data_IF_312852567547
#
_entry.id   IF_312852567547
#
_cell.length_a   1.000
_cell.length_b   1.000
_cell.length_c   1.000
_cell.angle_alpha   90.00
_cell.angle_beta   90.00
_cell.angle_gamma   90.00
#
_symmetry.space_group_name_H-M   'P 1'
#
loop_
_entity.id
_entity.type
_entity.pdbx_description
1 polymer ?
#
# COMPACT_ATOMS: atom_id res chain seq x y z
N UNK A 1 -20.37 2.04 -4.38
CA UNK A 1 -19.88 2.69 -5.00
C UNK A 1 -18.47 2.68 -5.01
N UNK A 2 -17.80 2.41 -6.21
CA UNK A 2 -16.73 2.16 -6.53
C UNK A 2 -15.71 3.22 -6.34
N UNK A 3 -14.38 3.28 -5.37
CA UNK A 3 -13.85 4.35 -5.60
C UNK A 3 -12.64 4.38 -6.32
N UNK A 4 -12.45 5.20 -7.67
CA UNK A 4 -11.58 5.56 -8.81
C UNK A 4 -10.36 6.19 -8.08
N UNK A 5 -9.67 6.27 -8.00
CA UNK A 5 -8.09 6.61 -7.72
C UNK A 5 -7.96 7.18 -9.30
N UNK A 6 -7.64 8.47 -9.43
CA UNK A 6 -7.63 8.68 -10.33
C UNK A 6 -6.46 9.60 -10.44
N UNK A 7 -4.97 8.56 -10.89
CA UNK A 7 -3.90 9.63 -11.85
C UNK A 7 -4.32 10.61 -12.66
N UNK A 8 -3.41 11.57 -12.60
CA UNK A 8 -3.62 12.90 -13.28
C UNK A 8 -2.36 12.81 -13.98
N UNK A 9 -2.46 12.40 -15.24
CA UNK A 9 -1.29 12.51 -16.07
C UNK A 9 -1.37 14.43 -16.63
N UNK A 10 -0.25 15.25 -16.41
CA UNK A 10 -0.65 16.39 -16.85
C UNK A 10 0.45 16.72 -17.92
N UNK A 11 -0.28 16.96 -18.79
CA UNK A 11 0.20 17.82 -20.22
C UNK A 11 0.89 19.24 -19.97
N UNK A 12 1.88 19.92 -20.28
CA UNK A 12 1.85 21.12 -19.95
C UNK A 12 2.16 21.89 -21.85
N UNK A 13 0.92 22.62 -22.07
CA UNK A 13 0.71 23.42 -23.84
C UNK A 13 1.31 24.50 -23.10
N UNK A 14 2.63 24.84 -24.08
CA UNK A 14 3.03 26.17 -23.93
C UNK A 14 2.29 26.80 -25.01
N UNK A 15 2.18 28.42 -24.99
CA UNK A 15 0.94 28.82 -25.98
C UNK A 15 2.28 30.48 -25.33
N UNK A 16 2.93 30.87 -26.42
CA UNK A 16 3.42 31.75 -27.24
C UNK A 16 2.95 33.16 -26.33
N UNK A 17 3.65 33.95 -26.11
CA UNK A 17 3.45 35.17 -26.19
C UNK A 17 3.29 36.71 -27.01
N UNK A 18 2.29 37.76 -27.63
CA UNK A 18 2.72 38.29 -28.56
C UNK A 18 2.34 39.92 -28.24
N UNK A 19 3.21 40.34 -28.72
CA UNK A 19 3.47 41.77 -27.69
C UNK A 19 2.73 43.50 -28.71
N UNK A 20 1.92 44.18 -28.50
CA UNK A 20 1.38 45.27 -29.51
C UNK A 20 0.98 46.38 -28.14
N UNK A 21 1.98 47.13 -28.81
CA UNK A 21 2.07 49.03 -29.11
C UNK A 21 0.80 49.88 -28.06
N UNK A 22 1.31 50.56 -27.67
CA UNK A 22 1.24 52.34 -27.77
C UNK A 22 -0.17 52.70 -27.08
N UNK A 23 -0.28 53.56 -26.02
CA UNK A 23 -0.30 54.63 -25.73
C UNK A 23 -1.88 55.79 -26.03
N UNK A 24 -2.14 56.31 -24.29
CA UNK A 24 -2.82 57.61 -24.89
C UNK A 24 -2.65 57.69 -22.96
N UNK A 25 -2.49 59.13 -22.37
CA UNK A 25 -2.83 59.20 -20.55
C UNK A 25 -3.72 60.08 -21.20
N UNK A 26 -5.03 59.79 -20.14
CA UNK A 26 -6.21 60.18 -20.05
C UNK A 26 -5.92 60.43 -18.52
N UNK A 27 -6.08 61.35 -17.57
CA UNK A 27 -6.01 61.59 -16.01
C UNK A 27 -8.11 61.66 -15.87
N UNK A 28 -8.47 60.32 -15.50
CA UNK A 28 -9.84 60.35 -14.89
C UNK A 28 -9.61 59.91 -13.45
N UNK A 29 -9.62 60.88 -12.71
CA UNK A 29 -9.91 60.65 -11.33
C UNK A 29 -11.31 60.03 -10.68
N UNK A 30 -11.04 58.52 -10.45
CA UNK A 30 -12.20 57.81 -9.88
C UNK A 30 -11.51 57.51 -8.57
N UNK A 31 -12.74 57.78 -7.82
CA UNK A 31 -12.10 57.35 -6.16
C UNK A 31 -11.96 56.11 -6.11
N UNK A 32 -10.89 55.70 -5.50
CA UNK A 32 -10.58 54.65 -5.09
C UNK A 32 -11.16 54.43 -3.43
N UNK A 33 -12.22 53.40 -3.53
CA UNK A 33 -13.19 52.89 -2.71
C UNK A 33 -12.46 51.51 -2.34
N UNK A 34 -11.18 51.76 -2.00
CA UNK A 34 -11.17 50.27 -1.24
C UNK A 34 -11.62 49.44 -0.63
N UNK A 35 -12.61 48.50 -1.30
CA UNK A 35 -13.11 47.10 -0.56
C UNK A 35 -11.88 46.66 0.08
N UNK A 36 -11.60 46.82 1.39
CA UNK A 36 -10.09 45.61 2.16
C UNK A 36 -11.80 44.10 2.53
N UNK A 37 -11.77 43.36 1.18
CA UNK A 37 -11.96 42.29 1.31
C UNK A 37 -10.95 41.19 2.05
N UNK A 38 -11.24 41.36 3.68
CA UNK A 38 -10.21 40.57 4.77
C UNK A 38 -11.33 39.74 4.81
N UNK A 39 -11.61 38.63 4.06
CA UNK A 39 -11.89 36.98 3.45
C UNK A 39 -10.65 36.38 4.35
N UNK A 40 -10.94 36.39 5.82
CA UNK A 40 -10.02 35.69 6.54
C UNK A 40 -10.63 34.24 6.55
N UNK A 41 -9.75 33.48 5.73
CA UNK A 41 -9.97 32.53 5.22
C UNK A 41 -9.40 31.17 6.66
N UNK A 42 -9.95 30.72 7.50
CA UNK A 42 -9.42 29.68 8.01
C UNK A 42 -8.72 29.16 7.43
N UNK A 43 -7.92 28.34 7.97
CA UNK A 43 -7.22 27.32 7.06
C UNK A 43 -7.85 25.99 7.33
N UNK A 44 -8.65 25.89 6.06
CA UNK A 44 -9.24 24.01 5.81
C UNK A 44 -8.30 23.47 6.46
N UNK A 45 -8.54 23.04 7.66
CA UNK A 45 -8.13 21.08 8.20
C UNK A 45 -8.04 19.80 7.66
N UNK A 46 -7.45 19.62 7.00
CA UNK A 46 -6.95 18.53 6.11
C UNK A 46 -6.68 17.32 7.09
N UNK A 47 -8.26 16.32 6.85
CA UNK A 47 -7.95 14.62 7.88
C UNK A 47 -8.41 13.65 6.89
N UNK A 48 -7.39 12.78 7.53
CA UNK A 48 -8.25 11.76 7.03
C UNK A 48 -8.00 10.23 7.98
N UNK A 49 -8.95 9.42 7.71
CA UNK A 49 -9.33 8.10 9.27
C UNK A 49 -8.46 6.79 8.20
N UNK A 50 -7.41 6.31 8.93
CA UNK A 50 -7.04 5.15 8.74
C UNK A 50 -6.76 4.02 9.62
N UNK A 51 -7.16 2.91 8.87
CA UNK A 51 -7.00 1.89 9.68
C UNK A 51 -5.96 0.72 8.70
N UNK A 52 -5.11 0.38 10.05
CA UNK A 52 -4.32 -0.49 9.82
C UNK A 52 -4.71 -2.52 10.31
N UNK A 53 -4.45 -2.95 9.72
CA UNK A 53 -4.17 -4.69 10.39
C UNK A 53 -3.13 -5.31 10.55
N UNK A 54 -2.60 -6.19 11.15
CA UNK A 54 -1.20 -7.23 11.19
C UNK A 54 -1.41 -8.35 10.10
N UNK A 55 -1.14 -9.20 10.27
CA UNK A 55 -0.90 -10.34 9.56
C UNK A 55 -2.06 -11.12 8.84
N UNK A 56 -1.98 -10.95 7.42
CA UNK A 56 -2.67 -11.82 6.37
C UNK A 56 -2.15 -12.91 6.25
N UNK A 57 -1.80 -14.18 7.04
CA UNK A 57 -0.85 -15.50 7.16
C UNK A 57 -2.16 -16.41 6.80
N UNK A 58 -2.84 -17.18 5.67
CA UNK A 58 -3.31 -18.32 5.65
C UNK A 58 -2.78 -19.23 5.83
N UNK A 59 -2.74 -20.19 7.13
CA UNK A 59 -2.69 -21.62 7.26
C UNK A 59 -3.43 -22.43 6.76
N UNK A 60 -3.31 -23.93 6.28
CA UNK A 60 -3.75 -24.94 5.87
C UNK A 60 -5.40 -25.13 6.63
N UNK A 61 -5.36 -24.70 7.78
CA UNK A 61 -6.87 -24.51 8.16
C UNK A 61 -7.64 -23.81 7.97
N UNK A 62 -7.06 -22.35 6.97
CA UNK A 62 -8.17 -21.26 6.84
C UNK A 62 -8.13 -21.75 5.33
N UNK A 63 -7.20 -22.22 4.63
CA UNK A 63 -7.34 -22.62 3.24
C UNK A 63 -8.79 -23.51 3.20
N UNK A 64 -8.83 -24.71 3.57
CA UNK A 64 -9.55 -25.85 3.79
C UNK A 64 -11.11 -25.29 4.07
N UNK A 65 -10.77 -23.91 5.11
CA UNK A 65 -12.24 -23.28 5.25
C UNK A 65 -12.62 -22.44 4.07
N UNK A 66 -11.92 -21.71 3.26
CA UNK A 66 -12.12 -21.03 2.16
C UNK A 66 -12.38 -21.98 0.83
N UNK A 67 -11.63 -23.24 0.78
CA UNK A 67 -12.75 -24.29 -0.05
C UNK A 67 -14.37 -24.56 0.41
N UNK A 68 -14.10 -24.60 1.42
CA UNK A 68 -15.83 -25.08 2.11
C UNK A 68 -16.68 -24.02 1.45
N UNK A 69 -16.05 -22.59 1.64
CA UNK A 69 -17.04 -21.55 1.65
C UNK A 69 -17.31 -20.95 0.21
N UNK A 70 -16.26 -21.67 -0.89
CA UNK A 70 -16.37 -21.74 -2.31
C UNK A 70 -17.54 -22.96 -3.06
N UNK A 71 -17.47 -24.04 -2.32
CA UNK A 71 -18.43 -24.85 -2.41
C UNK A 71 -20.27 -24.33 -2.08
N UNK A 72 -20.00 -23.89 -0.79
CA UNK A 72 -21.37 -23.76 0.13
C UNK A 72 -22.01 -22.14 -0.74
N UNK A 73 -21.50 -21.27 -1.45
CA UNK A 73 -21.61 -20.16 -2.35
C UNK A 73 -21.71 -20.41 -3.39
N UNK A 74 -21.70 -21.88 -4.22
CA UNK A 74 -21.65 -22.45 -5.52
C UNK A 74 -20.90 -22.03 -6.81
N UNK A 75 -20.04 -21.35 -6.10
CA UNK A 75 -18.46 -21.01 -7.14
C UNK A 75 -17.78 -22.09 -8.01
N UNK A 76 -17.63 -23.43 -7.24
CA UNK A 76 -17.48 -24.54 -8.30
C UNK A 76 -18.35 -25.63 -7.20
N UNK A 77 -18.18 -27.00 -7.84
CA UNK A 77 -18.54 -28.28 -7.20
C UNK A 77 -17.35 -28.39 -5.75
N UNK A 78 -18.35 -29.80 -4.90
CA UNK A 78 -17.48 -30.85 -4.59
C UNK A 78 -15.97 -31.06 -4.63
N UNK A 79 -15.73 -31.06 -5.68
CA UNK A 79 -14.31 -31.58 -6.25
C UNK A 79 -13.26 -30.35 -7.09
N UNK A 80 -13.69 -29.42 -7.13
CA UNK A 80 -13.32 -28.56 -7.77
C UNK A 80 -11.75 -27.34 -6.64
N UNK A 81 -11.20 -27.03 -7.25
CA UNK A 81 -10.06 -26.14 -6.62
C UNK A 81 -10.31 -25.35 -6.62
N UNK A 82 -11.09 -24.43 -6.17
CA UNK A 82 -11.34 -22.88 -5.94
C UNK A 82 -11.25 -22.48 -4.28
N UNK A 83 -10.78 -20.84 -3.67
CA UNK A 83 -10.78 -20.89 -2.82
C UNK A 83 -11.64 -19.29 -2.33
N UNK A 84 -12.49 -19.22 -1.88
CA UNK A 84 -13.43 -18.05 -1.30
C UNK A 84 -13.23 -18.14 0.48
N UNK A 85 -11.85 -16.28 0.64
CA UNK A 85 -11.81 -15.95 2.17
C UNK A 85 -12.71 -15.14 2.18
N UNK A 86 -13.70 -14.53 1.35
CA UNK A 86 -14.48 -12.97 1.52
C UNK A 86 -15.55 -13.85 2.80
N UNK A 87 -16.10 -14.67 3.19
CA UNK A 87 -16.67 -14.91 4.48
C UNK A 87 -15.92 -14.78 5.84
N UNK A 88 -14.81 -14.64 5.75
CA UNK A 88 -13.36 -15.03 6.31
C UNK A 88 -13.48 -13.69 6.93
N UNK A 89 -13.61 -12.25 6.00
CA UNK A 89 -13.65 -11.18 6.34
C UNK A 89 -14.33 -10.00 6.41
N UNK A 90 -16.20 -10.63 6.67
CA UNK A 90 -16.97 -10.62 6.80
C UNK A 90 -17.60 -9.21 8.04
N UNK A 91 -16.93 -9.68 8.94
CA UNK A 91 -16.99 -9.07 10.46
C UNK A 91 -16.18 -7.73 10.25
N UNK A 92 -14.85 -8.05 9.44
CA UNK A 92 -13.91 -6.33 9.45
C UNK A 92 -14.75 -5.82 8.89
N UNK A 93 -15.44 -6.28 7.69
CA UNK A 93 -15.61 -5.28 6.22
C UNK A 93 -16.12 -3.77 6.69
N UNK A 94 -16.89 -3.60 7.83
CA UNK A 94 -17.74 -2.96 7.62
C UNK A 94 -16.37 -1.60 8.40
N UNK A 95 -15.48 -1.80 9.02
CA UNK A 95 -14.89 -1.34 10.05
C UNK A 95 -13.57 -0.74 8.73
N UNK A 96 -13.03 -1.44 8.35
CA UNK A 96 -12.31 -1.50 6.94
C UNK A 96 -12.58 -0.44 5.82
N UNK A 97 -13.85 -0.81 5.31
CA UNK A 97 -15.09 0.33 4.49
C UNK A 97 -14.90 1.60 4.64
N UNK A 98 -14.82 1.71 5.94
CA UNK A 98 -15.54 3.12 6.59
C UNK A 98 -14.65 4.27 6.96
N UNK A 99 -13.29 3.48 6.43
CA UNK A 99 -11.99 4.58 6.87
C UNK A 99 -11.54 5.12 4.89
N UNK A 100 -10.59 6.24 5.62
CA UNK A 100 -10.44 6.86 4.02
C UNK A 100 -9.14 6.58 3.20
N UNK A 101 -8.48 5.53 4.20
CA UNK A 101 -7.06 4.41 3.84
C UNK A 101 -7.14 3.14 5.08
N UNK A 102 -7.37 1.99 4.05
CA UNK A 102 -7.35 0.86 4.93
C UNK A 102 -6.09 0.08 4.50
N UNK A 103 -5.21 -0.47 5.22
CA UNK A 103 -3.85 -0.91 5.13
C UNK A 103 -4.04 -2.41 5.71
N UNK A 104 -3.25 -3.04 5.05
CA UNK A 104 -3.39 -4.79 5.12
C UNK A 104 -1.95 -5.08 5.23
N UNK A 105 -1.40 -5.94 5.80
CA UNK A 105 -0.37 -6.41 6.05
C UNK A 105 -0.56 -8.24 5.19
N UNK A 106 0.14 -8.28 4.02
CA UNK A 106 0.03 -9.23 3.42
C UNK A 106 1.77 -10.08 3.76
N UNK A 107 1.34 -10.99 4.62
CA UNK A 107 2.99 -11.47 4.73
C UNK A 107 3.50 -12.39 4.12
N UNK A 108 2.43 -13.23 3.83
CA UNK A 108 2.89 -14.39 2.99
C UNK A 108 2.69 -14.38 1.29
N UNK A 109 3.71 -15.03 0.57
CA UNK A 109 3.31 -14.87 -0.95
C UNK A 109 3.05 -16.03 -1.63
N UNK A 110 2.11 -15.27 -2.64
CA UNK A 110 1.09 -16.10 -3.79
C UNK A 110 1.89 -16.87 -4.22
N UNK A 111 1.60 -18.07 -4.23
CA UNK A 111 2.05 -19.36 -5.37
C UNK A 111 2.13 -18.74 -6.52
N UNK A 112 3.12 -19.11 -7.45
CA UNK A 112 3.12 -19.04 -8.37
C UNK A 112 2.19 -20.04 -9.33
N UNK A 113 1.47 -19.84 -10.22
CA UNK A 113 0.41 -20.72 -10.55
C UNK A 113 0.93 -22.39 -11.34
N UNK A 114 2.41 -22.29 -11.35
CA UNK A 114 2.98 -23.55 -11.45
C UNK A 114 3.72 -24.54 -10.39
N UNK A 115 3.13 -23.80 -9.02
CA UNK A 115 3.67 -24.49 -7.89
C UNK A 115 2.76 -24.64 -7.22
N UNK A 116 2.83 -25.87 -6.30
CA UNK A 116 1.84 -26.34 -5.19
C UNK A 116 1.66 -25.49 -3.87
N UNK A 117 0.55 -25.05 -3.72
CA UNK A 117 0.41 -24.54 -2.45
C UNK A 117 1.35 -25.48 -1.18
N UNK A 118 1.74 -24.32 -0.30
CA UNK A 118 2.14 -24.76 0.90
C UNK A 118 2.65 -24.03 2.19
N UNK A 119 2.34 -24.49 3.57
CA UNK A 119 1.98 -23.37 4.67
C UNK A 119 3.72 -23.82 5.24
N UNK A 120 3.69 -23.24 6.15
CA UNK A 120 5.31 -23.43 7.45
C UNK A 120 5.85 -25.03 6.88
N UNK A 121 7.10 -24.73 6.99
CA UNK A 121 8.18 -23.29 6.29
C UNK A 121 7.94 -22.94 5.61
N UNK A 122 7.81 -23.11 4.38
CA UNK A 122 7.96 -22.31 3.33
C UNK A 122 6.65 -21.93 2.48
N UNK A 123 5.49 -20.53 2.52
CA UNK A 123 4.09 -20.16 1.98
C UNK A 123 4.12 -20.18 1.10
N UNK A 124 3.41 -20.76 0.14
CA UNK A 124 2.46 -20.23 -0.76
C UNK A 124 1.31 -20.41 -1.02
N UNK A 125 0.48 -19.39 -0.99
CA UNK A 125 -0.99 -19.12 -0.85
C UNK A 125 -1.92 -18.82 -1.82
N UNK A 126 -2.76 -19.74 -1.91
CA UNK A 126 -3.67 -18.94 -3.23
C UNK A 126 -4.07 -17.37 -2.71
N UNK A 127 -4.36 -17.48 -4.77
CA UNK A 127 -4.52 -15.61 -4.83
C UNK A 127 -5.41 -15.30 -4.58
N UNK A 128 -6.75 -15.92 -4.18
CA UNK A 128 -7.92 -15.69 -4.36
C UNK A 128 -8.13 -14.57 -2.50
N UNK A 129 -6.78 -14.91 -1.15
CA UNK A 129 -6.81 -14.15 -1.10
C UNK A 129 -6.85 -12.67 -0.70
N UNK A 130 -6.61 -12.05 -2.06
CA UNK A 130 -6.24 -10.86 -2.85
C UNK A 130 -7.73 -10.65 -3.01
N UNK A 131 -8.43 -11.44 -3.20
CA UNK A 131 -9.94 -11.08 -3.65
C UNK A 131 -10.55 -10.81 -2.24
N UNK A 132 -10.94 -11.09 -1.21
CA UNK A 132 -10.91 -11.25 -0.16
C UNK A 132 -10.55 -10.16 0.74
N UNK A 133 -9.36 -9.38 0.79
CA UNK A 133 -8.90 -8.27 0.82
C UNK A 133 -9.26 -7.31 0.39
N UNK A 134 -9.42 -7.06 -1.19
CA UNK A 134 -10.23 -6.36 -2.32
C UNK A 134 -11.97 -5.95 -1.64
N UNK A 135 -12.66 -7.41 -1.30
CA UNK A 135 -13.89 -7.50 -0.78
C UNK A 135 -13.48 -7.08 0.69
N UNK A 136 -12.88 -6.68 1.67
CA UNK A 136 -12.98 -6.41 2.64
C UNK A 136 -12.91 -4.99 2.64
N UNK A 137 -11.94 -4.31 1.83
CA UNK A 137 -12.02 -3.02 1.78
C UNK A 137 -10.76 -2.35 2.22
N UNK A 138 -9.75 -3.13 2.04
CA UNK A 138 -8.49 -2.35 2.03
C UNK A 138 -8.47 -2.05 0.63
N UNK A 139 -7.22 -0.61 0.88
CA UNK A 139 -6.77 -0.39 -0.35
C UNK A 139 -5.27 -0.42 -0.86
N UNK A 140 -4.37 -0.72 -0.04
CA UNK A 140 -3.30 -0.65 0.84
C UNK A 140 -2.77 -2.05 0.99
N UNK A 141 -1.67 -2.52 0.64
CA UNK A 141 -1.34 -3.99 1.64
C UNK A 141 0.47 -3.51 1.56
N UNK A 142 1.04 -3.80 3.05
CA UNK A 142 2.90 -4.13 3.38
C UNK A 142 2.63 -5.17 3.08
N UNK A 143 3.59 -5.64 2.28
CA UNK A 143 4.61 -6.72 1.92
C UNK A 143 5.95 -7.27 2.01
N UNK A 144 6.53 -6.53 2.60
CA UNK A 144 8.21 -6.46 3.55
C UNK A 144 7.63 -7.51 4.39
N UNK A 145 8.24 -8.88 4.90
CA UNK A 145 8.15 -10.00 5.83
C UNK A 145 9.40 -10.83 5.81
N UNK A 146 8.78 -11.61 6.73
CA UNK A 146 10.18 -12.79 6.92
C UNK A 146 9.72 -14.14 6.12
N UNK A 147 8.82 -14.31 5.17
CA UNK A 147 8.14 -15.00 4.54
C UNK A 147 8.59 -14.64 3.00
N UNK A 148 8.78 -13.13 2.76
CA UNK A 148 8.83 -12.55 1.61
C UNK A 148 9.99 -13.53 0.26
N UNK A 149 10.50 -14.15 0.96
CA UNK A 149 11.47 -15.22 0.09
C UNK A 149 11.00 -16.33 -0.04
N UNK A 150 10.11 -17.07 0.28
CA UNK A 150 10.05 -18.52 0.76
C UNK A 150 9.80 -18.85 -1.00
N UNK A 151 9.21 -18.62 -1.97
CA UNK A 151 8.77 -18.80 -3.38
C UNK A 151 9.66 -17.70 -4.43
N UNK A 152 11.14 -17.30 -3.56
CA UNK A 152 11.69 -16.14 -4.24
C UNK A 152 11.23 -14.95 -5.09
N UNK A 153 11.67 -15.11 -6.14
CA UNK A 153 11.38 -13.35 -6.54
C UNK A 153 10.04 -13.95 -8.13
N UNK A 154 10.31 -15.19 -8.08
CA UNK A 154 8.63 -15.60 -8.88
C UNK A 154 7.37 -15.58 -7.79
N UNK A 155 7.31 -15.75 -6.66
CA UNK A 155 6.94 -15.42 -5.48
C UNK A 155 6.46 -14.27 -4.91
N UNK A 156 7.53 -13.04 -5.25
CA UNK A 156 6.89 -11.87 -5.17
C UNK A 156 6.41 -11.36 -6.28
N UNK A 157 6.63 -11.41 -7.71
CA UNK A 157 5.93 -11.14 -8.68
C UNK A 157 4.92 -11.78 -8.95
N UNK A 158 4.26 -12.73 -8.88
CA UNK A 158 2.95 -13.11 -8.33
C UNK A 158 1.98 -12.72 -7.12
N UNK A 159 2.92 -12.37 -6.21
CA UNK A 159 2.23 -11.31 -4.87
C UNK A 159 1.85 -10.45 -5.58
N UNK A 160 2.87 -9.36 -6.50
CA UNK A 160 2.64 -8.23 -6.76
C UNK A 160 1.41 -8.06 -7.42
N UNK A 161 1.61 -8.97 -8.73
CA UNK A 161 0.52 -9.32 -9.43
C UNK A 161 -0.98 -9.84 -9.35
N UNK A 162 -1.19 -9.98 -8.17
CA UNK A 162 -2.27 -10.57 -7.66
C UNK A 162 -3.11 -9.82 -6.79
N UNK A 163 -2.45 -8.85 -6.07
CA UNK A 163 -2.89 -7.61 -5.28
C UNK A 163 -3.10 -6.27 -6.10
N UNK A 164 -2.26 -6.38 -7.98
CA UNK A 164 -2.27 -5.32 -8.31
C UNK A 164 -3.72 -5.55 -9.58
N UNK A 165 -4.06 -7.12 -9.63
CA UNK A 165 -5.29 -7.64 -10.45
C UNK A 165 -6.83 -6.80 -9.87
N UNK A 166 -6.59 -6.63 -8.23
CA UNK A 166 -7.39 -6.66 -7.09
C UNK A 166 -7.42 -5.26 -7.12
N UNK A 167 -6.41 -4.61 -7.91
CA UNK A 167 -6.40 -2.83 -7.65
C UNK A 167 -5.94 -2.57 -5.88
N UNK A 168 -5.43 -3.46 -5.46
CA UNK A 168 -4.80 -3.00 -4.05
C UNK A 168 -3.32 -2.49 -4.24
N UNK A 169 -2.77 -1.45 -4.23
CA UNK A 169 -1.82 -0.88 -4.26
C UNK A 169 -0.74 -1.50 -3.10
N UNK A 170 0.71 -1.57 -3.54
CA UNK A 170 1.73 -2.36 -2.15
C UNK A 170 2.34 -1.44 -2.00
N UNK A 171 3.49 -2.00 -1.42
CA UNK A 171 4.80 -1.60 -0.68
C UNK A 171 5.76 -2.70 -0.36
N UNK A 172 6.79 -2.65 0.06
CA UNK A 172 7.70 -3.54 0.72
C UNK A 172 8.44 -4.34 -0.20
N UNK A 173 7.74 -5.29 -0.98
CA UNK A 173 8.33 -6.21 -2.17
C UNK A 173 8.25 -5.23 -3.61
N UNK A 174 9.40 -5.60 -4.58
CA UNK A 174 9.55 -4.65 -5.38
C UNK A 174 9.44 -5.89 -7.15
N UNK A 175 9.36 -5.97 -7.95
CA UNK A 175 9.65 -5.90 -9.24
C UNK A 175 10.78 -5.56 -10.07
N UNK A 176 11.21 -4.10 -9.69
CA UNK A 176 11.98 -3.71 -10.39
C UNK A 176 12.61 -2.88 -9.24
N UNK A 177 13.71 -2.21 -9.89
CA UNK A 177 14.78 -1.49 -8.46
C UNK A 177 13.96 -0.08 -8.35
N UNK A 178 12.76 0.39 -9.11
CA UNK A 178 12.10 1.46 -8.80
C UNK A 178 11.04 1.49 -7.56
N UNK A 179 10.46 -0.07 -8.15
CA UNK A 179 9.23 -0.10 -7.37
C UNK A 179 9.28 -0.44 -5.95
N UNK A 180 10.50 -0.17 -5.31
CA UNK A 180 11.10 -0.51 -3.78
C UNK A 180 11.16 1.09 -3.01
N UNK A 181 11.14 2.10 -4.18
CA UNK A 181 11.54 3.58 -3.66
C UNK A 181 10.11 3.84 -3.28
N UNK A 182 10.07 4.96 -2.08
CA UNK A 182 9.47 5.73 -1.87
C UNK A 182 8.14 6.35 -3.07
N UNK A 183 7.02 5.95 -2.66
CA UNK A 183 5.89 6.57 -3.49
C UNK A 183 4.80 7.31 -2.46
N UNK A 184 4.35 8.60 -3.70
CA UNK A 184 3.42 9.36 -2.65
C UNK A 184 1.77 8.44 -2.92
N UNK A 185 1.30 8.22 -2.86
CA UNK A 185 -0.82 8.49 -2.45
C UNK A 185 -1.39 9.28 -1.95
N UNK A 186 -2.50 9.67 -2.51
CA UNK A 186 -3.01 11.24 -1.97
C UNK A 186 -4.69 10.92 -1.11
N UNK A 187 -4.31 10.66 0.16
CA UNK A 187 -5.91 10.42 0.42
C UNK A 187 -6.61 11.70 1.08
N UNK A 188 -7.68 12.03 0.95
CA UNK A 188 -8.35 13.50 1.27
C UNK A 188 -7.87 14.98 0.42
N UNK A 189 -6.76 14.97 -0.23
CA UNK A 189 -5.43 15.76 -0.71
C UNK A 189 -4.48 15.43 -0.15
N UNK A 190 -4.55 14.63 1.53
CA UNK A 190 -2.95 14.73 1.87
C UNK A 190 -2.04 13.73 1.46
N UNK A 191 -1.14 14.44 0.85
CA UNK A 191 0.39 13.22 0.44
C UNK A 191 0.60 12.52 1.49
N UNK A 192 0.91 11.43 1.34
CA UNK A 192 0.76 10.39 2.11
C UNK A 192 2.49 9.25 1.60
N UNK A 193 3.26 8.87 2.35
CA UNK A 193 4.08 7.92 1.37
C UNK A 193 4.23 6.47 2.80
N UNK A 194 3.94 5.66 2.08
CA UNK A 194 3.67 4.63 3.35
C UNK A 194 5.08 3.17 2.50
N UNK A 195 5.79 3.07 3.58
CA UNK A 195 6.90 2.18 3.22
C UNK A 195 7.00 0.75 4.08
N UNK A 196 7.25 -0.51 3.49
CA UNK A 196 7.14 -1.66 4.22
C UNK A 196 8.73 -1.98 4.47
N UNK A 197 9.00 -2.36 5.39
CA UNK A 197 10.02 -3.31 6.00
C UNK A 197 10.02 -4.12 6.72
N UNK A 198 10.77 -5.62 6.71
CA UNK A 198 11.44 -6.88 7.13
C UNK A 198 12.48 -7.09 8.02
N UNK A 199 12.23 -7.69 9.54
CA UNK A 199 13.75 -7.93 10.15
C UNK A 199 14.43 -8.96 9.32
N UNK A 200 13.79 -9.77 8.37
CA UNK A 200 14.97 -10.79 7.63
C UNK A 200 13.95 -11.49 6.63
N UNK A 201 14.50 -12.60 6.15
CA UNK A 201 14.02 -12.93 5.01
C UNK A 201 14.13 -15.25 5.82
N UNK A 202 13.73 -15.25 7.66
CA UNK A 202 13.85 -16.61 7.73
C UNK A 202 15.52 -17.54 7.16
N UNK A 203 16.43 -17.05 7.27
CA UNK A 203 17.22 -17.52 6.60
C UNK A 203 18.22 -17.80 5.31
N UNK A 204 16.90 -17.34 4.03
CA UNK A 204 17.03 -17.08 2.88
C UNK A 204 17.72 -16.11 2.41
N UNK A 205 18.55 -16.67 1.26
CA UNK A 205 19.38 -14.98 0.95
C UNK A 205 17.86 -14.42 -0.26
N UNK A 206 19.01 -13.01 -0.41
CA UNK A 206 17.95 -12.37 -1.22
C UNK A 206 18.42 -13.01 -3.05
N UNK A 207 17.50 -13.46 -3.89
CA UNK A 207 18.00 -14.03 -5.05
C UNK A 207 18.87 -13.51 -5.71
N UNK A 208 19.68 -13.68 -6.34
CA UNK A 208 20.76 -13.09 -7.25
C UNK A 208 21.68 -11.77 -6.69
N UNK A 209 21.34 -11.45 -5.76
CA UNK A 209 21.99 -10.09 -5.30
C UNK A 209 20.68 -9.29 -4.96
N UNK A 210 19.64 -9.25 -5.28
CA UNK A 210 18.85 -8.45 -5.69
C UNK A 210 17.73 -7.79 -4.37
N UNK A 211 18.44 -7.17 -3.48
CA UNK A 211 18.49 -6.78 -1.90
C UNK A 211 17.34 -5.18 -1.92
N UNK A 212 16.84 -5.09 -3.48
CA UNK A 212 15.73 -4.28 -3.50
C UNK A 212 14.37 -5.16 -3.60
N UNK A 213 14.36 -6.53 -3.80
CA UNK A 213 13.00 -7.11 -4.24
C UNK A 213 12.40 -7.25 -2.78
N UNK A 214 12.94 -7.42 -1.95
CA UNK A 214 12.06 -7.38 -0.26
C UNK A 214 13.03 -5.88 0.35
N UNK A 215 12.41 -4.82 1.17
CA UNK A 215 13.33 -4.25 2.54
C UNK A 215 13.67 -4.48 3.03
N UNK A 216 14.70 -4.70 3.78
CA UNK A 216 15.27 -5.33 5.28
C UNK A 216 15.02 -4.06 5.86
N UNK A 217 14.60 -3.90 7.40
CA UNK A 217 15.42 -2.80 8.29
C UNK A 217 16.40 -2.67 8.41
N UNK A 218 16.91 -1.53 7.89
CA UNK A 218 17.85 -0.84 8.14
C UNK A 218 17.53 0.43 8.31
N UNK A 219 18.17 0.63 9.30
CA UNK A 219 18.19 2.46 9.81
C UNK A 219 18.49 3.79 9.05
N UNK A 220 19.28 3.24 8.52
CA UNK A 220 20.14 4.45 7.44
C UNK A 220 19.50 4.39 6.55
N UNK A 221 19.20 3.45 5.52
CA UNK A 221 18.28 3.07 4.79
C UNK A 221 16.53 3.48 4.75
N UNK A 222 16.19 3.20 5.95
CA UNK A 222 14.72 4.00 6.40
C UNK A 222 14.90 5.84 6.79
N UNK A 223 15.82 6.28 7.49
CA UNK A 223 16.17 7.48 7.15
C UNK A 223 16.22 8.08 5.94
N UNK A 224 17.71 7.28 4.88
CA UNK A 224 17.10 8.10 3.54
C UNK A 224 15.80 7.95 3.03
N UNK A 225 15.08 6.89 2.91
CA UNK A 225 13.73 6.72 2.36
C UNK A 225 12.91 7.37 3.10
N UNK A 226 12.47 7.83 4.02
CA UNK A 226 11.89 8.75 4.56
C UNK A 226 12.00 10.36 4.32
N UNK A 227 13.48 10.92 4.20
CA UNK A 227 13.66 12.08 3.84
C UNK A 227 13.75 12.09 1.89
N UNK A 228 13.65 11.21 1.43
CA UNK A 228 13.13 10.97 -0.34
C UNK A 228 12.08 11.10 -0.25
N UNK A 229 11.20 10.36 0.89
CA UNK A 229 9.23 10.97 0.88
C UNK A 229 9.04 12.09 1.34
N UNK A 230 9.66 12.94 1.92
CA UNK A 230 9.53 14.68 2.51
C UNK A 230 9.85 15.58 1.15
N UNK A 231 10.85 14.58 0.54
CA UNK A 231 11.23 15.54 -0.58
C UNK A 231 10.45 15.71 -1.79
N UNK A 232 9.53 14.75 -2.16
CA UNK A 232 8.70 14.32 -2.46
C UNK A 232 7.32 14.82 -2.56
N UNK A 233 7.29 15.72 -1.60
CA UNK A 233 6.28 16.78 -0.54
C UNK A 233 5.37 15.56 -0.06
N UNK A 234 5.88 14.45 0.52
CA UNK A 234 4.96 14.09 1.56
C UNK A 234 4.83 14.94 2.78
N UNK A 235 3.24 14.53 3.02
CA UNK A 235 2.90 15.58 4.20
C UNK A 235 2.70 14.71 6.00
N UNK A 236 2.45 12.93 5.28
CA UNK A 236 2.36 12.02 6.75
C UNK A 236 3.54 10.82 5.82
N UNK A 237 4.06 10.67 6.18
CA UNK A 237 5.43 9.54 6.37
C UNK A 237 4.99 8.41 7.10
N UNK A 238 4.14 7.09 6.57
CA UNK A 238 4.13 6.16 7.21
C UNK A 238 4.78 4.84 7.06
N UNK A 239 5.30 3.98 8.07
CA UNK A 239 6.22 2.90 8.12
C UNK A 239 5.41 1.64 8.95
N UNK A 240 5.20 0.74 7.93
CA UNK A 240 4.89 -1.00 7.94
C UNK A 240 6.12 -1.47 8.97
N UNK A 241 6.31 -1.68 10.21
CA UNK A 241 7.90 -2.51 10.33
C UNK A 241 7.00 -4.07 11.04
N UNK A 242 7.98 -4.86 9.97
CA UNK A 242 7.17 -6.49 10.49
C UNK A 242 8.61 -6.88 11.22
N UNK A 243 8.17 -6.99 12.55
CA UNK A 243 9.14 -6.85 13.34
C UNK A 243 8.96 -7.91 14.65
N UNK A 244 9.60 -8.33 15.84
CA UNK A 244 9.30 -8.48 17.03
C UNK A 244 9.68 -9.74 17.27
N UNK A 245 10.04 -10.35 18.51
CA UNK A 245 9.85 -11.84 18.82
C UNK A 245 8.22 -12.17 18.65
N UNK A 246 8.57 -13.49 17.56
CA UNK A 246 6.79 -14.37 17.45
C UNK A 246 6.58 -14.45 19.32
N UNK A 247 5.21 -14.71 19.52
CA UNK A 247 4.46 -14.40 20.53
C UNK A 247 4.40 -13.50 21.43
N UNK A 248 5.40 -12.65 21.67
CA UNK A 248 5.98 -11.69 22.54
C UNK A 248 4.55 -10.35 22.54
N UNK A 249 4.36 -10.10 23.09
CA UNK A 249 3.53 -8.73 23.48
C UNK A 249 4.48 -6.96 23.67
N UNK A 250 5.48 -8.04 24.48
CA UNK A 250 6.20 -6.72 25.11
C UNK A 250 7.59 -6.14 23.98
N UNK A 251 7.76 -5.10 23.70
CA UNK A 251 8.59 -4.77 22.92
C UNK A 251 9.99 -5.28 22.92
N UNK A 252 10.88 -5.81 21.93
CA UNK A 252 12.18 -6.50 22.14
C UNK A 252 12.75 -5.09 22.29
N UNK A 253 14.09 -5.26 23.13
CA UNK A 253 15.02 -4.63 23.31
C UNK A 253 15.87 -4.09 22.02
N UNK A 254 15.59 -4.65 20.70
CA UNK A 254 16.03 -4.31 19.15
C UNK A 254 14.87 -3.40 18.73
N UNK A 255 13.37 -3.41 18.90
CA UNK A 255 12.53 -2.78 18.93
C UNK A 255 12.33 -1.47 19.63
N UNK A 256 12.63 -1.49 20.80
CA UNK A 256 12.62 0.08 21.08
C UNK A 256 14.22 0.51 20.70
N UNK A 257 15.46 0.00 20.66
CA UNK A 257 16.94 1.06 19.77
C UNK A 257 16.23 1.65 18.69
N UNK A 258 15.59 1.37 18.07
CA UNK A 258 15.12 1.86 16.57
C UNK A 258 13.83 1.72 16.22
N UNK A 259 12.87 2.27 16.89
CA UNK A 259 12.36 3.27 17.07
C UNK A 259 12.36 4.33 17.09
#
# INVERSE_FOLDING_TARGET
MRRFIRFCIIVFALAACASGSTGSNTTSTTKSSTVTNNASSTPTELSFTLAVSGDTLPHSRLWQGAKRNAIANGIVDKDGDVYDFRPMFALVKPILSSVDLAICHLETPIAPADEELSTFPFFGVPSEITDALAYAGYDRCSTASNHAMDRGTRGIDATLNALDRVRISHTGMARTPDEINPKLIFVNRIAIAHMSYTFSYNGLPAANGETWRSALIDTDRILRDVRQARKLGAQVVLLSMHWGNERESTPSSYQTKIA
#
